data_IF_815992267773
#
_entry.id   IF_815992267773
#
_cell.length_a   1.000
_cell.length_b   1.000
_cell.length_c   1.000
_cell.angle_alpha   90.00
_cell.angle_beta   90.00
_cell.angle_gamma   90.00
#
_symmetry.space_group_name_H-M   'P 1'
#
loop_
_entity.id
_entity.type
_entity.pdbx_description
1 polymer ?
#
# COMPACT_ATOMS: atom_id res chain seq x y z
N UNK A 1 -2.77 -1.35 56.82
CA UNK A 1 -3.99 -0.91 56.52
C UNK A 1 -4.20 -0.24 55.32
N UNK A 2 -5.16 -0.57 54.23
CA UNK A 2 -5.08 0.12 53.00
C UNK A 2 -4.94 1.04 52.45
N UNK A 3 -3.26 0.76 51.39
CA UNK A 3 -2.42 1.86 51.34
C UNK A 3 -1.64 2.04 52.38
N UNK A 4 -1.31 1.55 53.43
CA UNK A 4 0.01 1.87 54.21
C UNK A 4 0.63 0.19 54.75
N UNK A 5 1.89 0.47 54.91
CA UNK A 5 2.51 -0.74 55.28
C UNK A 5 3.36 -0.64 56.79
N UNK A 6 3.86 -1.37 57.24
CA UNK A 6 4.92 -0.85 58.56
C UNK A 6 4.18 -1.61 59.77
N UNK A 7 5.36 -1.85 60.72
CA UNK A 7 4.82 -2.49 61.89
C UNK A 7 3.33 -1.44 62.82
N UNK A 8 3.38 -0.29 62.17
CA UNK A 8 2.73 1.39 62.68
C UNK A 8 1.51 1.57 61.98
N UNK A 9 1.84 1.21 60.63
CA UNK A 9 0.88 1.26 59.60
C UNK A 9 1.11 3.15 59.36
N UNK A 10 2.38 3.66 59.07
CA UNK A 10 2.65 4.87 58.57
C UNK A 10 3.50 5.30 57.55
N UNK A 11 3.65 3.86 56.68
CA UNK A 11 4.37 4.21 55.44
C UNK A 11 3.29 3.86 54.53
N UNK A 12 3.28 5.08 53.38
CA UNK A 12 2.46 4.86 52.26
C UNK A 12 2.94 3.57 51.28
N UNK A 13 1.98 2.60 50.92
CA UNK A 13 2.07 1.46 50.12
C UNK A 13 2.42 2.06 48.56
N UNK A 14 3.37 2.03 47.83
CA UNK A 14 3.95 2.40 46.77
C UNK A 14 2.28 1.80 46.23
N UNK A 15 2.39 3.32 45.09
CA UNK A 15 1.18 3.20 44.62
C UNK A 15 1.21 2.79 43.19
N UNK A 16 1.95 1.69 42.12
CA UNK A 16 2.52 1.26 40.93
C UNK A 16 1.26 2.22 40.17
N UNK A 17 0.45 1.56 38.97
CA UNK A 17 -0.37 2.14 38.50
C UNK A 17 -1.72 1.53 38.96
N UNK A 18 -1.63 1.60 40.30
CA UNK A 18 -3.32 1.52 40.80
C UNK A 18 -4.42 2.88 40.08
N UNK A 19 -5.11 2.52 39.68
CA UNK A 19 -6.74 3.86 40.03
C UNK A 19 -6.66 4.76 41.45
N UNK A 20 -7.24 5.47 40.99
CA UNK A 20 -7.63 6.01 42.38
C UNK A 20 -8.62 5.36 42.88
N UNK A 21 -8.03 4.39 44.45
CA UNK A 21 -8.32 3.76 45.24
C UNK A 21 -7.12 3.33 45.74
N UNK A 22 -7.84 1.85 46.55
CA UNK A 22 -6.95 1.58 48.00
C UNK A 22 -6.01 0.32 47.44
N UNK A 23 -4.59 0.85 47.28
CA UNK A 23 -3.24 0.31 46.80
C UNK A 23 -3.48 -0.64 48.19
N UNK A 24 -3.51 -2.07 47.49
CA UNK A 24 -2.73 -3.10 48.96
C UNK A 24 -1.43 -3.56 48.97
N UNK A 25 -1.11 -3.28 50.05
CA UNK A 25 0.60 -3.94 49.94
C UNK A 25 1.19 -4.90 51.24
N UNK A 26 2.43 -5.43 50.86
CA UNK A 26 2.58 -6.98 51.75
C UNK A 26 2.95 -5.89 53.43
N UNK A 27 2.50 -6.37 54.59
CA UNK A 27 2.95 -5.45 55.75
C UNK A 27 3.98 -5.24 55.84
N UNK A 28 5.26 -6.13 55.56
CA UNK A 28 6.76 -6.20 56.31
C UNK A 28 7.30 -5.86 55.06
N UNK A 29 7.29 -5.98 53.96
CA UNK A 29 8.16 -5.53 52.29
C UNK A 29 7.54 -4.32 51.87
N UNK A 30 6.24 -4.10 52.41
CA UNK A 30 5.86 -2.95 51.67
C UNK A 30 5.50 -2.90 50.22
N UNK A 31 5.79 -3.85 49.23
CA UNK A 31 5.25 -4.60 48.09
C UNK A 31 4.13 -4.58 47.56
N UNK A 32 3.96 -3.90 46.67
CA UNK A 32 2.23 -3.94 46.22
C UNK A 32 1.98 -5.52 45.82
N UNK A 33 0.81 -5.71 46.32
CA UNK A 33 -0.08 -7.15 46.18
C UNK A 33 -1.01 -7.03 45.13
N UNK A 34 -1.85 -6.13 45.51
CA UNK A 34 -3.14 -5.97 44.86
C UNK A 34 -3.23 -4.28 44.18
N UNK A 35 -4.11 -4.03 43.20
CA UNK A 35 -4.83 -2.97 43.47
C UNK A 35 -6.31 -2.97 43.16
N UNK A 36 -7.08 -2.38 43.75
CA UNK A 36 -8.89 -2.28 43.23
C UNK A 36 -9.00 -2.10 41.80
N UNK A 37 -8.27 -1.34 41.45
CA UNK A 37 -8.17 -0.85 39.66
C UNK A 37 -7.09 -0.55 38.83
N UNK A 38 -6.66 -0.67 37.76
CA UNK A 38 -5.74 -0.31 37.30
C UNK A 38 -6.01 0.96 36.34
N UNK A 39 -5.26 2.11 36.71
CA UNK A 39 -4.96 3.01 35.80
C UNK A 39 -5.22 2.76 34.15
N UNK A 40 -5.26 3.70 33.17
CA UNK A 40 -5.75 2.86 31.80
C UNK A 40 -4.52 2.62 30.93
N UNK A 41 -4.90 1.33 30.75
CA UNK A 41 -3.69 0.48 29.94
C UNK A 41 -3.09 0.32 30.75
N UNK A 42 -3.08 -0.46 32.00
CA UNK A 42 -2.39 -1.00 33.11
C UNK A 42 -3.48 -2.44 33.20
N UNK A 43 -3.04 -3.54 32.91
CA UNK A 43 -3.37 -4.67 33.66
C UNK A 43 -2.37 -5.70 34.66
N UNK A 44 -3.29 -6.98 35.29
CA UNK A 44 -3.17 -7.67 36.11
C UNK A 44 -3.45 -7.08 37.53
N UNK A 45 -3.12 -8.07 38.65
CA UNK A 45 -3.47 -7.78 40.10
C UNK A 45 -2.95 -6.63 40.71
N UNK A 46 -2.13 -6.45 40.28
CA UNK A 46 -0.85 -5.00 40.93
C UNK A 46 -0.75 -4.17 39.86
N UNK A 47 -1.74 -4.07 38.91
CA UNK A 47 -1.38 -3.41 37.39
C UNK A 47 -0.17 -2.67 37.29
N UNK A 48 1.18 -4.24 37.10
CA UNK A 48 2.02 -3.88 36.45
C UNK A 48 2.18 -4.59 35.52
N UNK A 49 1.22 -5.44 34.34
CA UNK A 49 1.21 -5.62 33.03
C UNK A 49 1.31 -4.46 32.34
N UNK A 50 2.12 -4.21 31.85
CA UNK A 50 2.54 -2.45 30.64
C UNK A 50 1.50 -2.37 30.09
N UNK A 51 1.21 -1.02 29.04
CA UNK A 51 0.06 -0.89 28.67
C UNK A 51 0.96 -1.39 27.03
N UNK A 52 0.26 -1.41 25.35
CA UNK A 52 0.25 -2.00 24.41
C UNK A 52 1.37 -0.72 23.43
N UNK A 53 2.19 -1.21 23.10
CA UNK A 53 3.56 -0.29 22.21
C UNK A 53 2.96 0.86 21.65
N UNK A 54 1.15 0.92 21.26
CA UNK A 54 1.32 2.35 20.53
C UNK A 54 -0.28 2.07 20.68
N UNK A 55 -1.07 2.64 20.12
CA UNK A 55 -2.68 2.95 19.87
C UNK A 55 -2.56 2.47 19.01
N UNK A 56 -1.80 2.12 17.54
CA UNK A 56 -2.04 1.11 16.62
C UNK A 56 -2.52 -0.68 17.63
N UNK A 57 -1.02 -0.90 18.17
CA UNK A 57 -1.07 -2.15 18.92
C UNK A 57 -2.86 -2.18 19.59
N UNK A 58 -2.81 -1.08 20.48
CA UNK A 58 -4.22 -1.19 21.11
C UNK A 58 -5.69 -1.52 19.95
N UNK A 59 -5.41 -0.81 18.96
CA UNK A 59 -6.38 -1.23 18.09
C UNK A 59 -6.31 -2.69 17.66
N UNK A 60 -5.48 -3.28 17.05
CA UNK A 60 -5.33 -4.54 16.71
C UNK A 60 -5.86 -5.36 17.85
N UNK A 61 -5.29 -5.33 18.70
CA UNK A 61 -5.99 -5.79 20.35
C UNK A 61 -7.68 -5.89 20.37
N UNK A 62 -8.06 -4.63 19.65
CA UNK A 62 -9.53 -4.49 19.54
C UNK A 62 -10.67 -3.13 20.26
N UNK A 63 -9.19 -2.28 20.43
CA UNK A 63 -10.00 -0.94 20.79
C UNK A 63 -10.47 -0.25 19.69
N UNK A 64 -11.70 0.43 20.13
CA UNK A 64 -12.35 1.03 19.16
C UNK A 64 -12.42 2.51 18.96
N UNK A 65 -12.21 2.94 20.17
CA UNK A 65 -12.69 4.50 20.88
C UNK A 65 -12.10 5.59 20.91
N UNK A 66 -12.11 6.58 20.23
CA UNK A 66 -10.48 7.96 20.22
C UNK A 66 -10.89 8.15 21.30
N UNK A 67 -9.82 8.52 22.07
CA UNK A 67 -9.38 9.13 23.51
C UNK A 67 -8.03 8.92 23.96
N UNK A 68 -7.65 9.53 25.05
CA UNK A 68 -5.97 8.57 25.79
C UNK A 68 -6.19 7.95 26.20
N UNK A 69 -4.65 6.99 25.58
CA UNK A 69 -4.53 5.69 26.21
C UNK A 69 -3.32 6.11 26.69
N UNK A 70 -2.76 5.05 27.72
CA UNK A 70 -1.25 5.07 27.88
C UNK A 70 -0.41 3.76 26.80
N UNK A 71 1.18 3.94 26.53
CA UNK A 71 1.68 3.09 25.76
C UNK A 71 2.79 2.74 26.70
N UNK A 72 3.55 1.79 25.58
CA UNK A 72 5.14 1.72 26.15
C UNK A 72 5.59 1.04 25.28
N UNK A 73 6.01 2.68 24.51
CA UNK A 73 6.69 2.05 23.52
C UNK A 73 7.96 1.62 23.23
N UNK A 74 8.44 1.07 24.27
CA UNK A 74 9.68 0.33 24.21
C UNK A 74 9.70 -1.11 25.09
N UNK A 75 8.26 -1.30 25.49
CA UNK A 75 7.97 -2.55 25.89
C UNK A 75 7.82 -2.99 27.37
N UNK A 76 7.71 -3.48 27.83
CA UNK A 76 7.52 -4.36 28.74
C UNK A 76 8.98 -4.39 29.55
N UNK A 77 9.26 -3.53 30.49
CA UNK A 77 10.21 -3.55 31.51
C UNK A 77 11.70 -2.60 30.58
N UNK A 78 11.08 -2.39 29.60
CA UNK A 78 11.90 -1.07 28.88
C UNK A 78 12.72 -0.52 29.26
N UNK A 79 13.25 0.71 29.11
CA UNK A 79 14.02 2.18 29.99
C UNK A 79 13.27 3.13 30.08
N UNK A 80 12.33 3.29 29.08
CA UNK A 80 11.27 3.86 29.22
C UNK A 80 10.24 3.75 29.45
N UNK A 81 10.30 4.83 30.12
CA UNK A 81 8.67 4.87 30.98
C UNK A 81 7.04 5.31 29.30
N UNK A 82 6.57 4.59 30.20
CA UNK A 82 4.74 4.54 29.69
C UNK A 82 4.44 6.32 29.65
N UNK A 83 4.09 6.83 28.06
CA UNK A 83 3.52 7.89 28.01
C UNK A 83 1.99 7.63 27.32
N UNK A 84 1.26 8.50 28.14
CA UNK A 84 -0.25 9.13 27.83
C UNK A 84 -0.29 9.87 26.48
N UNK A 85 -0.85 9.18 25.62
CA UNK A 85 -0.73 10.30 23.99
C UNK A 85 -2.27 9.97 23.67
N UNK A 86 -2.75 10.68 22.70
CA UNK A 86 -3.97 10.53 22.34
C UNK A 86 -3.99 9.35 21.08
N UNK A 87 -5.07 8.80 20.66
CA UNK A 87 -5.45 7.64 20.10
C UNK A 87 -6.47 7.65 18.87
N UNK A 88 -6.73 7.96 17.62
CA UNK A 88 -7.16 7.94 16.65
C UNK A 88 -7.45 6.78 16.53
N UNK A 89 -8.23 5.81 17.02
CA UNK A 89 -8.70 4.68 16.65
C UNK A 89 -9.81 4.98 15.29
N UNK A 90 -10.15 5.58 14.90
CA UNK A 90 -11.00 5.75 14.00
C UNK A 90 -10.60 5.48 12.92
N UNK A 91 -9.36 6.60 12.48
CA UNK A 91 -9.24 6.90 11.24
C UNK A 91 -7.40 5.89 11.05
N UNK A 92 -7.31 4.79 12.26
CA UNK A 92 -5.54 4.33 11.96
C UNK A 92 -5.32 3.64 13.09
N UNK A 93 -5.90 3.97 14.40
CA UNK A 93 -5.08 3.98 15.15
C UNK A 93 -3.54 4.63 15.52
N UNK A 94 -3.57 5.70 14.78
CA UNK A 94 -2.75 6.67 15.03
C UNK A 94 -2.29 7.57 16.41
N UNK A 95 -1.17 7.35 16.87
CA UNK A 95 -0.43 7.84 17.52
C UNK A 95 0.03 9.38 17.80
N UNK A 96 -0.78 10.16 18.79
CA UNK A 96 -0.26 11.53 18.86
C UNK A 96 -0.11 11.83 20.66
N UNK A 97 1.20 12.34 20.51
CA UNK A 97 1.69 13.37 21.56
C UNK A 97 1.50 14.64 21.41
N UNK A 98 0.94 15.68 21.72
CA UNK A 98 0.99 17.21 21.68
C UNK A 98 2.12 17.52 22.75
N UNK A 99 2.85 18.28 21.99
CA UNK A 99 3.71 18.70 23.25
C UNK A 99 4.29 20.24 22.75
N UNK A 100 3.83 21.07 24.07
CA UNK A 100 4.29 22.50 23.95
C UNK A 100 5.68 22.37 24.82
N UNK A 101 7.19 22.69 24.32
CA UNK A 101 8.20 22.60 24.52
C UNK A 101 8.23 23.54 25.64
N UNK A 102 8.02 25.14 25.61
CA UNK A 102 8.10 25.84 26.45
C UNK A 102 8.70 27.17 25.82
N UNK A 103 9.63 26.98 24.48
CA UNK A 103 10.81 27.20 23.88
C UNK A 103 10.50 26.85 22.49
N UNK A 104 11.10 27.66 21.54
CA UNK A 104 11.24 26.97 20.00
C UNK A 104 12.21 25.84 20.18
N UNK A 105 11.90 25.33 19.13
CA UNK A 105 13.06 23.85 19.08
C UNK A 105 13.30 23.85 17.62
N UNK A 106 14.47 23.13 17.21
CA UNK A 106 14.24 23.11 16.07
C UNK A 106 13.42 21.09 15.91
N UNK A 107 13.42 20.97 14.47
CA UNK A 107 13.02 19.60 14.08
C UNK A 107 13.93 18.15 15.13
N UNK A 108 15.70 18.77 15.08
CA UNK A 108 16.59 18.12 15.94
C UNK A 108 15.98 17.66 17.32
N UNK A 109 15.78 18.69 17.88
CA UNK A 109 15.24 19.12 19.29
C UNK A 109 13.75 18.56 19.47
N UNK A 110 13.49 18.51 18.93
CA UNK A 110 11.77 17.90 18.69
C UNK A 110 12.26 16.13 19.00
N UNK A 111 13.40 15.67 17.11
CA UNK A 111 13.28 14.23 17.81
C UNK A 111 13.97 13.91 18.82
N UNK A 112 15.00 14.45 19.54
CA UNK A 112 15.38 14.00 20.95
C UNK A 112 14.40 14.16 21.91
N UNK A 113 13.41 15.09 21.96
CA UNK A 113 12.41 15.28 22.78
C UNK A 113 11.41 13.91 22.97
N UNK A 114 11.32 13.53 21.02
CA UNK A 114 10.56 12.67 21.32
C UNK A 114 11.17 10.92 21.53
N UNK A 115 12.37 11.08 21.41
CA UNK A 115 13.22 9.71 21.18
C UNK A 115 13.42 9.28 22.32
N UNK A 116 13.22 10.03 23.64
CA UNK A 116 12.99 10.20 24.91
C UNK A 116 12.23 9.57 25.61
N UNK A 117 11.16 9.54 24.52
CA UNK A 117 9.86 8.75 25.30
C UNK A 117 9.24 7.43 24.20
N UNK A 118 10.23 7.09 23.65
CA UNK A 118 10.28 5.72 22.35
C UNK A 118 9.02 6.33 21.73
N UNK A 119 8.67 7.65 20.88
CA UNK A 119 8.54 8.00 19.90
C UNK A 119 9.31 9.10 19.14
N UNK A 120 9.28 9.39 17.90
CA UNK A 120 9.48 9.81 16.61
C UNK A 120 8.59 11.39 16.61
N UNK A 121 9.61 12.66 15.84
CA UNK A 121 8.94 13.21 15.47
C UNK A 121 7.55 13.52 14.26
N UNK A 122 6.85 13.97 14.56
CA UNK A 122 5.24 13.45 13.28
C UNK A 122 5.86 13.38 12.09
N UNK A 123 5.60 12.17 11.31
CA UNK A 123 5.76 11.84 9.92
C UNK A 123 4.53 11.21 9.43
N UNK A 124 3.45 12.62 9.00
CA UNK A 124 2.41 12.26 8.13
C UNK A 124 2.53 10.89 7.13
N UNK A 125 2.08 9.94 7.49
CA UNK A 125 2.17 8.59 6.34
C UNK A 125 1.55 8.79 4.81
N UNK A 126 0.22 9.39 5.23
CA UNK A 126 -0.47 9.44 4.17
C UNK A 126 -1.37 10.36 4.35
N UNK A 127 -2.48 10.70 3.48
CA UNK A 127 -3.57 12.25 3.18
C UNK A 127 -4.57 11.78 4.62
N UNK A 128 -4.69 10.95 4.50
CA UNK A 128 -5.70 10.45 5.91
C UNK A 128 -4.74 11.04 7.46
N UNK A 129 -3.93 10.64 7.63
CA UNK A 129 -2.51 10.20 8.86
C UNK A 129 -2.67 11.52 9.25
N UNK A 130 -2.71 12.48 7.78
CA UNK A 130 -2.13 14.31 7.73
C UNK A 130 -3.09 15.03 8.14
N UNK A 131 -4.56 14.45 7.67
CA UNK A 131 -5.81 15.08 8.34
C UNK A 131 -6.25 14.62 9.62
N UNK A 132 -6.16 13.78 10.26
CA UNK A 132 -6.49 13.09 11.41
C UNK A 132 -5.40 14.36 12.31
N UNK A 133 -4.05 13.97 12.04
CA UNK A 133 -3.03 15.24 12.73
C UNK A 133 -3.62 16.54 12.71
N UNK A 134 -3.75 17.15 11.64
CA UNK A 134 -4.00 18.40 11.61
C UNK A 134 -5.60 18.64 12.82
N UNK A 135 -6.23 17.58 12.52
CA UNK A 135 -7.57 17.35 13.54
C UNK A 135 -7.30 17.85 15.10
N UNK A 136 -5.95 17.36 15.65
CA UNK A 136 -6.18 16.71 16.84
C UNK A 136 -4.57 18.18 16.90
N UNK A 137 -3.94 18.42 16.03
CA UNK A 137 -3.41 19.75 16.35
C UNK A 137 -4.00 21.08 16.40
N UNK A 138 -5.03 21.04 16.07
CA UNK A 138 -6.19 22.08 16.06
C UNK A 138 -7.19 22.01 17.01
N UNK A 139 -7.45 20.98 17.55
CA UNK A 139 -8.35 20.74 18.64
C UNK A 139 -7.65 21.28 19.85
N UNK A 140 -8.70 22.07 20.57
CA UNK A 140 -7.81 22.58 22.01
C UNK A 140 -8.58 21.74 22.98
N UNK A 141 -9.38 20.64 22.78
CA UNK A 141 -9.79 19.56 23.46
C UNK A 141 -8.65 18.66 23.74
N UNK A 142 -7.66 18.23 22.97
CA UNK A 142 -6.56 17.42 22.87
C UNK A 142 -5.52 18.25 22.92
N UNK A 143 -4.57 17.29 24.22
CA UNK A 143 -3.29 18.10 24.66
C UNK A 143 -2.98 19.20 25.07
N UNK A 144 -1.94 20.39 25.03
CA UNK A 144 -2.55 21.62 25.91
C UNK A 144 -2.96 22.39 25.24
N UNK A 145 -3.09 22.89 24.08
CA UNK A 145 -3.76 23.33 23.05
C UNK A 145 -3.93 23.14 22.12
N UNK A 146 -5.02 24.22 21.66
CA UNK A 146 -4.92 23.77 19.91
C UNK A 146 -4.36 25.22 18.60
N UNK A 147 -4.01 24.73 18.26
CA UNK A 147 -2.88 25.28 17.17
C UNK A 147 -2.27 24.67 15.70
N UNK A 148 -2.15 25.28 14.82
CA UNK A 148 -1.93 24.22 13.64
C UNK A 148 -0.17 24.52 13.73
N UNK A 149 0.09 25.25 14.89
CA UNK A 149 1.95 25.03 14.96
C UNK A 149 2.75 24.07 15.62
N UNK A 150 1.59 23.17 15.87
CA UNK A 150 1.63 21.77 16.20
C UNK A 150 2.18 21.11 15.26
N UNK A 151 2.29 21.57 13.61
CA UNK A 151 2.40 20.47 12.67
C UNK A 151 3.29 21.74 11.56
N UNK A 152 4.06 22.61 12.60
CA UNK A 152 5.13 23.55 11.52
C UNK A 152 6.35 23.31 11.53
N UNK A 153 6.87 22.19 12.23
CA UNK A 153 8.15 21.00 12.07
C UNK A 153 7.55 19.29 11.83
N UNK A 154 8.43 19.00 11.14
CA UNK A 154 7.80 17.56 11.20
C UNK A 154 9.51 16.73 10.29
N UNK A 155 9.44 15.27 10.63
CA UNK A 155 10.51 14.62 10.71
C UNK A 155 10.80 14.20 8.95
N UNK A 156 10.67 15.00 8.11
CA UNK A 156 10.86 15.00 6.98
C UNK A 156 11.98 15.52 6.21
N UNK A 157 13.04 15.42 5.89
CA UNK A 157 14.29 16.00 5.67
C UNK A 157 14.92 15.78 3.77
N UNK A 158 15.87 16.36 3.60
CA UNK A 158 16.54 16.52 2.20
C UNK A 158 17.17 15.71 2.42
N UNK A 159 16.92 14.40 1.57
CA UNK A 159 18.36 13.38 0.86
C UNK A 159 19.67 13.83 1.20
N UNK A 160 19.97 14.53 0.62
CA UNK A 160 21.57 15.38 0.43
C UNK A 160 21.38 16.90 0.45
N UNK A 161 22.28 17.42 0.49
CA UNK A 161 22.28 18.87 0.26
C UNK A 161 21.63 19.24 -1.43
N UNK A 162 20.96 20.23 -1.09
CA UNK A 162 20.39 20.70 -2.73
C UNK A 162 19.58 19.89 -3.56
N UNK A 163 18.95 18.75 -2.40
CA UNK A 163 17.52 18.44 -2.54
C UNK A 163 16.25 19.35 -3.32
N UNK A 164 15.56 18.85 -4.49
CA UNK A 164 14.35 19.66 -4.55
C UNK A 164 13.04 18.74 -4.79
N UNK A 165 12.22 19.59 -4.60
CA UNK A 165 10.60 18.78 -4.66
C UNK A 165 10.29 20.15 -5.40
N UNK A 166 10.55 21.00 -6.12
CA UNK A 166 9.91 22.25 -6.55
C UNK A 166 8.72 21.43 -8.14
N UNK A 167 7.51 22.14 -7.23
CA UNK A 167 6.44 22.23 -8.59
C UNK A 167 5.88 20.51 -8.87
N UNK A 168 6.03 20.23 -7.82
CA UNK A 168 6.24 18.33 -7.73
C UNK A 168 5.13 17.93 -6.24
N UNK A 169 4.45 16.97 -6.39
CA UNK A 169 3.73 16.19 -5.53
C UNK A 169 5.15 16.08 -4.63
N UNK A 170 4.93 16.65 -3.12
CA UNK A 170 6.12 16.16 -1.88
C UNK A 170 5.12 14.79 -1.06
N UNK A 171 5.36 13.48 -1.12
CA UNK A 171 5.41 12.90 -0.51
C UNK A 171 6.31 11.64 -1.43
N UNK A 172 6.65 10.51 -0.48
CA UNK A 172 7.62 9.39 -0.80
C UNK A 172 7.22 8.83 -2.37
N UNK A 173 5.99 8.58 -2.46
CA UNK A 173 5.08 7.62 -4.02
C UNK A 173 5.90 8.99 -5.16
N UNK A 174 6.54 9.95 -5.17
CA UNK A 174 6.90 10.89 -6.12
C UNK A 174 8.27 10.44 -5.89
N UNK A 175 8.96 9.95 -7.53
CA UNK A 175 10.49 9.22 -7.01
C UNK A 175 11.50 10.45 -7.64
N UNK A 176 10.89 11.66 -8.23
CA UNK A 176 11.77 12.63 -8.30
C UNK A 176 11.88 14.05 -7.16
N UNK A 177 10.98 14.01 -5.96
CA UNK A 177 11.24 13.85 -4.86
C UNK A 177 12.25 13.84 -4.04
N UNK A 178 13.03 14.29 -3.55
CA UNK A 178 14.46 13.99 -3.18
C UNK A 178 14.79 14.70 -1.98
N UNK A 179 13.11 13.43 -1.06
CA UNK A 179 12.97 14.19 0.21
C UNK A 179 12.55 13.06 0.76
N UNK A 180 13.33 12.38 2.21
CA UNK A 180 13.05 11.36 3.14
C UNK A 180 12.41 11.08 4.74
N UNK A 181 11.55 10.58 4.93
CA UNK A 181 10.96 10.53 6.16
C UNK A 181 12.50 9.94 7.06
N UNK A 182 12.63 11.21 8.35
CA UNK A 182 13.81 10.93 8.96
C UNK A 182 14.35 9.21 9.89
N UNK A 183 13.01 8.40 9.82
CA UNK A 183 12.79 7.05 9.89
C UNK A 183 13.32 6.53 8.62
N UNK A 184 13.14 6.72 7.77
CA UNK A 184 13.38 5.89 6.38
C UNK A 184 12.04 5.36 6.07
N UNK A 185 10.98 5.67 6.61
CA UNK A 185 9.32 5.20 6.48
C UNK A 185 8.84 6.20 5.00
N UNK A 186 7.58 5.88 4.34
CA UNK A 186 7.47 6.64 4.10
C UNK A 186 6.61 8.48 4.35
N UNK A 187 6.48 8.55 3.27
CA UNK A 187 5.62 10.57 3.87
C UNK A 187 4.81 11.14 2.96
N UNK A 188 4.00 11.66 3.14
CA UNK A 188 2.87 12.38 2.16
C UNK A 188 2.62 13.86 3.06
N UNK A 189 2.94 14.89 2.21
CA UNK A 189 2.68 16.34 2.79
C UNK A 189 1.43 16.55 1.94
N UNK A 190 1.59 16.56 0.09
CA UNK A 190 0.99 16.91 -0.93
C UNK A 190 0.77 16.12 -2.20
N UNK A 191 -0.32 16.78 -2.93
CA UNK A 191 -0.41 16.08 -4.34
C UNK A 191 0.15 17.66 -5.00
N UNK A 192 0.17 18.88 -4.30
CA UNK A 192 0.29 20.06 -5.40
C UNK A 192 1.34 20.25 -5.83
N UNK A 193 1.08 20.52 -7.55
CA UNK A 193 2.62 20.67 -8.60
C UNK A 193 2.67 22.27 -8.46
N UNK A 194 1.62 23.26 -7.49
CA UNK A 194 2.31 24.40 -8.10
C UNK A 194 2.98 25.55 -6.88
N UNK A 195 3.39 24.71 -6.17
CA UNK A 195 4.75 24.98 -4.98
C UNK A 195 5.57 25.18 -5.53
N UNK A 196 6.62 26.13 -5.36
CA UNK A 196 7.52 26.43 -6.02
C UNK A 196 9.00 25.97 -5.31
N UNK A 197 8.44 24.98 -3.92
CA UNK A 197 9.25 24.62 -3.03
C UNK A 197 9.07 22.95 -2.70
N UNK A 198 10.31 22.51 -2.28
CA UNK A 198 11.39 22.52 -1.64
C UNK A 198 12.61 23.49 -3.23
N UNK A 199 13.13 24.18 -3.13
CA UNK A 199 13.87 24.75 -4.06
C UNK A 199 15.69 24.61 -4.36
N UNK A 200 15.80 23.45 -3.63
CA UNK A 200 17.73 23.30 -2.96
C UNK A 200 18.39 24.20 -2.02
N UNK A 201 18.00 25.00 -1.23
CA UNK A 201 18.55 26.17 -0.15
C UNK A 201 18.67 25.03 0.64
N UNK A 202 18.98 24.28 0.79
CA UNK A 202 18.72 23.44 2.17
C UNK A 202 19.90 22.79 2.82
N UNK A 203 19.79 22.02 4.07
CA UNK A 203 20.97 21.59 4.43
C UNK A 203 20.41 20.04 4.79
N UNK A 204 20.85 18.98 4.89
CA UNK A 204 20.64 17.39 5.52
C UNK A 204 20.46 17.68 6.76
N UNK A 205 20.34 18.89 8.01
CA UNK A 205 20.53 18.39 9.15
C UNK A 205 18.91 19.25 9.37
N UNK A 206 18.15 19.93 8.30
CA UNK A 206 17.07 20.92 8.58
C UNK A 206 16.08 20.80 8.06
N UNK A 207 15.00 20.57 8.51
CA UNK A 207 13.84 20.10 7.80
C UNK A 207 13.17 21.46 7.61
N UNK A 208 12.17 21.06 6.89
CA UNK A 208 10.87 22.51 6.17
C UNK A 208 9.82 23.10 7.33
N UNK A 209 9.55 24.06 7.08
CA UNK A 209 8.40 24.94 7.84
C UNK A 209 7.09 23.83 7.09
N UNK A 210 5.96 24.03 7.47
CA UNK A 210 4.81 23.23 6.73
C UNK A 210 3.43 24.43 7.39
N UNK A 211 2.67 25.15 6.44
CA UNK A 211 1.63 25.87 6.57
C UNK A 211 0.30 24.99 5.98
N UNK A 212 -0.72 25.09 6.95
CA UNK A 212 -2.14 24.28 6.20
C UNK A 212 -3.02 25.74 6.08
N UNK A 213 -4.22 25.79 5.50
CA UNK A 213 -5.18 26.05 5.88
C UNK A 213 -6.41 25.45 6.59
N UNK A 214 -7.55 26.30 6.57
CA UNK A 214 -8.41 26.11 8.16
C UNK A 214 -9.38 24.33 7.22
N UNK A 215 -8.54 23.57 6.04
CA UNK A 215 -9.13 22.02 6.14
C UNK A 215 -8.24 21.25 5.89
N UNK A 216 -6.73 21.89 6.65
CA UNK A 216 -5.72 21.01 6.66
C UNK A 216 -5.16 20.61 5.64
N UNK A 217 -5.13 21.06 4.44
CA UNK A 217 -4.59 21.18 3.12
C UNK A 217 -3.00 21.81 3.39
N UNK A 218 -1.80 21.02 3.00
CA UNK A 218 -0.71 22.03 3.19
C UNK A 218 -0.86 22.57 2.05
N UNK A 219 -0.67 24.24 2.20
CA UNK A 219 -0.47 25.47 1.79
C UNK A 219 0.98 25.94 1.19
N UNK A 220 1.78 26.13 2.14
CA UNK A 220 3.07 26.48 2.38
C UNK A 220 4.13 25.11 2.72
N UNK A 221 5.28 25.19 2.12
CA UNK A 221 6.42 24.57 3.01
C UNK A 221 7.67 25.33 2.44
N UNK A 222 8.93 24.98 3.28
CA UNK A 222 10.08 25.95 2.76
C UNK A 222 11.31 25.30 2.83
N UNK A 223 12.08 24.72 2.75
CA UNK A 223 13.33 24.38 2.59
C UNK A 223 14.12 25.84 2.96
N UNK A 224 15.61 25.66 4.07
CA UNK A 224 16.21 26.89 4.21
C UNK A 224 17.60 25.81 4.50
N UNK A 225 18.99 26.32 4.83
CA UNK A 225 20.36 25.90 5.36
C UNK A 225 20.17 25.67 6.68
N UNK A 226 19.13 27.33 7.14
CA UNK A 226 18.93 26.68 8.49
C UNK A 226 17.16 26.46 9.09
N UNK A 227 17.38 25.49 9.81
CA UNK A 227 16.62 25.00 10.77
C UNK A 227 15.16 26.36 11.14
N UNK A 228 14.07 25.60 10.79
CA UNK A 228 12.82 26.38 11.20
C UNK A 228 12.98 25.60 12.83
N UNK A 229 12.49 26.52 13.62
CA UNK A 229 11.73 26.18 14.84
C UNK A 229 10.40 26.20 14.91
N UNK A 230 9.61 25.18 15.66
CA UNK A 230 8.31 25.90 16.42
C UNK A 230 8.49 25.45 18.33
N UNK A 231 7.97 26.32 19.05
CA UNK A 231 7.31 25.86 20.25
C UNK A 231 6.79 24.70 20.21
N UNK A 232 5.72 24.19 19.78
CA UNK A 232 4.77 23.54 19.36
C UNK A 232 5.08 21.88 18.25
N UNK A 233 4.61 20.49 18.75
CA UNK A 233 5.33 19.56 17.69
C UNK A 233 4.58 18.81 18.48
N UNK A 234 4.48 17.42 17.52
CA UNK A 234 3.63 16.08 17.55
C UNK A 234 4.65 15.23 17.91
N UNK A 235 4.67 14.14 18.16
CA UNK A 235 5.43 12.97 18.45
C UNK A 235 4.21 11.82 18.25
N UNK A 236 5.13 10.64 17.43
CA UNK A 236 4.40 9.83 16.88
C UNK A 236 4.61 8.65 17.29
N UNK A 237 4.74 7.24 17.22
CA UNK A 237 5.24 6.04 17.62
C UNK A 237 6.09 5.61 16.08
N UNK A 238 5.47 6.42 15.13
CA UNK A 238 6.23 5.75 13.70
C UNK A 238 5.79 4.63 13.15
N UNK A 239 5.23 3.88 13.77
CA UNK A 239 4.19 2.42 13.49
C UNK A 239 3.35 2.56 12.69
N UNK A 240 2.92 3.55 11.96
CA UNK A 240 1.90 3.47 10.92
C UNK A 240 2.18 3.87 9.70
N UNK A 241 3.60 3.21 9.47
CA UNK A 241 4.68 3.62 7.99
C UNK A 241 4.57 1.98 7.47
N UNK A 242 2.83 1.33 7.08
CA UNK A 242 2.24 0.59 6.12
C UNK A 242 2.58 0.71 5.04
N UNK A 243 3.27 -0.60 4.23
CA UNK A 243 3.20 -1.00 2.94
C UNK A 243 1.45 -1.26 2.74
N UNK A 244 0.68 -0.73 1.49
CA UNK A 244 -0.38 -1.05 1.89
C UNK A 244 -0.67 -2.41 0.86
N UNK A 245 -1.41 -3.28 0.52
CA UNK A 245 -1.55 -4.52 0.39
C UNK A 245 -2.46 -4.49 -0.45
N UNK A 246 -2.21 -3.42 -1.14
CA UNK A 246 -2.56 -3.52 -3.17
C UNK A 246 -2.20 -2.10 -3.44
N UNK A 247 -2.33 -1.54 -4.59
CA UNK A 247 -2.07 -0.48 -5.46
C UNK A 247 -3.34 0.42 -5.65
N UNK A 248 -4.19 -0.19 -5.33
CA UNK A 248 -5.66 0.33 -4.98
C UNK A 248 -5.71 1.34 -3.56
N UNK A 249 -5.34 0.48 -2.53
CA UNK A 249 -4.64 0.69 -1.43
C UNK A 249 -4.41 2.61 -1.18
N UNK A 250 -2.75 2.05 -1.95
CA UNK A 250 -1.91 3.51 -2.54
C UNK A 250 -2.62 4.28 -3.19
N UNK A 251 -3.72 4.18 -4.19
CA UNK A 251 -4.48 4.97 -5.05
C UNK A 251 -4.91 5.82 -4.40
N UNK A 252 -6.14 5.32 -3.21
CA UNK A 252 -6.67 5.68 -2.16
C UNK A 252 -6.40 6.63 -1.45
N UNK A 253 -5.22 5.96 -1.18
CA UNK A 253 -3.94 6.87 0.03
C UNK A 253 -3.47 8.45 -0.64
N UNK A 254 -4.07 8.75 -1.92
CA UNK A 254 -3.27 9.48 -3.09
C UNK A 254 -2.27 9.40 -3.63
N UNK A 255 -1.27 8.25 -3.74
CA UNK A 255 -0.47 7.64 -4.52
C UNK A 255 -0.95 7.76 -6.00
N UNK A 256 -0.82 8.62 -6.12
CA UNK A 256 -1.45 8.48 -8.19
C UNK A 256 -0.41 8.68 -9.19
N UNK A 257 0.73 8.28 -9.09
CA UNK A 257 1.76 8.00 -10.09
C UNK A 257 2.05 6.65 -10.37
N UNK A 258 2.28 6.53 -11.67
CA UNK A 258 1.93 5.00 -12.34
C UNK A 258 3.77 4.08 -11.94
N UNK A 259 4.05 3.42 -11.35
CA UNK A 259 4.90 3.19 -11.16
C UNK A 259 5.27 1.47 -9.90
N UNK A 260 6.77 1.14 -9.66
CA UNK A 260 6.75 0.46 -8.87
C UNK A 260 6.47 0.43 -7.24
N UNK A 261 6.00 0.02 -6.92
CA UNK A 261 5.37 0.14 -5.31
C UNK A 261 5.64 -1.06 -4.89
N UNK A 262 6.23 -1.22 -3.40
CA UNK A 262 6.60 -2.25 -2.13
C UNK A 262 4.69 -2.27 -1.74
N UNK A 263 4.83 -3.67 -2.00
CA UNK A 263 2.91 -3.93 -1.16
C UNK A 263 3.43 -4.96 -0.10
N UNK A 264 2.75 -4.99 0.88
CA UNK A 264 2.38 -5.87 1.85
C UNK A 264 1.29 -6.83 1.97
N UNK A 265 1.05 -7.87 1.19
CA UNK A 265 -0.10 -8.61 0.88
C UNK A 265 -0.35 -8.93 1.89
N UNK A 266 -0.49 -9.77 2.59
CA UNK A 266 -0.79 -10.64 3.54
C UNK A 266 -0.87 -9.25 4.99
N UNK A 267 -0.50 -8.42 4.52
CA UNK A 267 -0.49 -7.25 5.57
C UNK A 267 0.36 -7.21 6.70
N UNK A 268 0.32 -6.68 7.90
CA UNK A 268 1.16 -6.20 8.86
C UNK A 268 1.23 -7.20 9.73
N UNK A 269 0.57 -7.83 10.06
CA UNK A 269 -0.14 -9.26 11.18
C UNK A 269 0.61 -10.59 10.43
N UNK A 270 0.53 -10.39 9.19
CA UNK A 270 1.40 -11.61 8.20
C UNK A 270 2.68 -11.79 8.00
N UNK A 271 3.01 -13.01 7.84
CA UNK A 271 4.26 -13.58 7.91
C UNK A 271 4.92 -13.46 6.76
N UNK A 272 5.25 -13.03 5.72
CA UNK A 272 5.01 -12.83 4.09
C UNK A 272 6.23 -11.70 4.41
N UNK A 273 7.24 -11.46 3.49
CA UNK A 273 7.82 -9.85 3.65
C UNK A 273 7.29 -9.49 2.37
N UNK A 274 7.06 -7.75 2.47
CA UNK A 274 6.89 -6.81 1.27
C UNK A 274 7.78 -7.42 0.18
N UNK A 275 6.56 -7.92 -1.10
CA UNK A 275 7.57 -7.29 -2.29
C UNK A 275 6.73 -6.51 -3.08
N UNK A 276 7.65 -6.02 -4.41
CA UNK A 276 7.73 -5.12 -5.53
C UNK A 276 6.48 -5.28 -6.30
N UNK A 277 5.65 -4.64 -6.83
CA UNK A 277 4.37 -4.73 -7.74
C UNK A 277 4.50 -3.71 -8.61
N UNK A 278 4.24 -3.95 -9.87
CA UNK A 278 3.71 -2.83 -10.96
C UNK A 278 2.40 -1.83 -10.81
N UNK A 279 2.21 -0.99 -10.46
CA UNK A 279 0.77 0.00 -10.12
C UNK A 279 0.42 0.89 -11.12
N UNK A 280 -0.69 0.20 -11.85
CA UNK A 280 -1.37 1.51 -12.77
C UNK A 280 -2.08 2.37 -12.00
N UNK A 281 -1.80 3.84 -11.32
CA UNK A 281 -2.58 4.55 -10.84
C UNK A 281 -3.35 5.52 -11.63
N UNK A 282 -2.86 5.80 -13.00
CA UNK A 282 -3.97 6.83 -13.47
C UNK A 282 -4.94 5.61 -13.81
N UNK A 283 -5.16 4.46 -14.01
CA UNK A 283 -5.94 3.44 -14.60
C UNK A 283 -6.91 3.20 -13.04
N UNK A 284 -6.36 4.22 -12.05
CA UNK A 284 -6.90 3.73 -10.66
C UNK A 284 -6.30 2.58 -9.35
N UNK A 285 -5.36 2.48 -9.59
CA UNK A 285 -4.56 1.47 -8.38
C UNK A 285 -4.83 -0.10 -9.00
N UNK A 286 -4.52 -0.36 -10.53
CA UNK A 286 -4.38 -2.15 -10.72
C UNK A 286 -3.12 -2.62 -10.56
N UNK A 287 -2.99 -3.48 -9.79
CA UNK A 287 -1.79 -4.22 -9.46
C UNK A 287 -1.47 -4.97 -10.37
N UNK A 288 -0.31 -5.20 -11.39
CA UNK A 288 0.00 -5.87 -12.23
C UNK A 288 0.50 -7.62 -11.33
N UNK A 289 -0.32 -9.24 -11.54
CA UNK A 289 -0.21 -9.71 -10.37
C UNK A 289 0.35 -10.94 -11.99
N UNK A 290 0.17 -10.76 -12.81
CA UNK A 290 1.24 -11.72 -14.05
C UNK A 290 1.24 -10.93 -15.22
N UNK A 291 2.33 -11.07 -15.65
CA UNK A 291 2.56 -11.06 -17.22
C UNK A 291 2.96 -11.74 -18.24
N UNK A 292 3.23 -12.08 -19.44
CA UNK A 292 3.36 -13.12 -20.12
C UNK A 292 3.74 -12.61 -21.85
N UNK A 293 5.16 -12.47 -22.11
CA UNK A 293 5.27 -12.17 -23.48
C UNK A 293 5.88 -13.18 -24.27
N UNK A 294 6.01 -14.28 -23.61
CA UNK A 294 7.02 -15.26 -24.18
C UNK A 294 8.37 -14.97 -24.63
N UNK A 295 8.46 -14.47 -23.96
CA UNK A 295 10.07 -13.57 -25.16
C UNK A 295 11.31 -14.85 -24.24
N UNK A 296 11.15 -15.45 -23.16
CA UNK A 296 11.76 -16.72 -22.56
C UNK A 296 11.60 -17.98 -23.64
N UNK A 297 10.84 -18.11 -24.15
CA UNK A 297 10.04 -19.26 -25.13
C UNK A 297 9.87 -20.66 -24.44
N UNK A 298 9.30 -20.00 -23.07
CA UNK A 298 8.78 -21.14 -22.62
C UNK A 298 7.32 -21.45 -22.44
N UNK A 299 6.68 -22.58 -22.11
CA UNK A 299 5.35 -22.50 -22.50
C UNK A 299 4.73 -23.14 -20.97
N UNK A 300 5.49 -23.04 -19.95
CA UNK A 300 5.11 -23.45 -18.77
C UNK A 300 3.93 -23.32 -18.33
N UNK A 301 2.77 -24.00 -17.53
CA UNK A 301 1.10 -24.56 -17.37
C UNK A 301 0.61 -24.01 -17.85
N UNK A 302 0.79 -23.79 -19.39
CA UNK A 302 0.00 -23.99 -20.56
C UNK A 302 -0.57 -25.66 -21.13
N UNK A 303 -1.59 -25.87 -21.33
CA UNK A 303 -1.98 -26.63 -22.12
C UNK A 303 -1.41 -27.30 -22.91
N UNK A 304 -0.87 -26.82 -23.52
CA UNK A 304 -0.13 -26.57 -25.14
C UNK A 304 1.00 -26.75 -24.66
N UNK A 305 2.34 -28.09 -24.84
CA UNK A 305 3.42 -27.75 -24.43
C UNK A 305 4.61 -27.92 -25.44
N UNK A 306 5.35 -26.84 -25.59
CA UNK A 306 6.78 -26.86 -26.39
C UNK A 306 6.48 -26.24 -27.85
N UNK A 307 5.23 -24.88 -27.65
CA UNK A 307 5.40 -24.29 -28.75
C UNK A 307 5.04 -22.48 -28.30
N UNK A 308 6.13 -21.88 -28.39
CA UNK A 308 6.26 -20.49 -29.05
C UNK A 308 6.40 -20.26 -30.06
N UNK A 309 5.63 -20.00 -30.98
CA UNK A 309 5.24 -19.80 -32.30
C UNK A 309 5.51 -18.05 -32.59
N UNK A 310 6.78 -17.99 -33.75
CA UNK A 310 7.04 -16.48 -34.60
C UNK A 310 7.04 -16.49 -35.81
N UNK A 311 5.64 -15.18 -35.72
CA UNK A 311 5.57 -15.32 -37.43
C UNK A 311 6.18 -13.39 -37.19
N UNK A 312 6.73 -13.05 -38.33
CA UNK A 312 7.23 -11.74 -38.11
C UNK A 312 7.64 -11.24 -36.99
N UNK A 313 7.04 -9.99 -36.11
CA UNK A 313 7.14 -9.68 -34.77
C UNK A 313 6.28 -10.55 -33.48
N UNK A 314 5.29 -11.11 -33.98
CA UNK A 314 4.49 -11.76 -32.83
C UNK A 314 4.85 -12.95 -32.56
N UNK A 315 4.98 -13.27 -31.33
CA UNK A 315 5.18 -14.01 -30.20
C UNK A 315 4.41 -14.58 -29.25
N UNK A 316 4.11 -15.99 -29.63
CA UNK A 316 2.76 -16.52 -28.82
C UNK A 316 2.60 -18.11 -28.97
N UNK A 317 2.16 -18.12 -27.53
CA UNK A 317 1.94 -19.37 -27.16
C UNK A 317 0.81 -19.87 -28.09
N UNK A 318 1.00 -21.06 -28.49
CA UNK A 318 0.21 -22.30 -30.23
C UNK A 318 1.02 -21.66 -31.21
N UNK A 319 -0.19 -20.99 -32.10
CA UNK A 319 0.33 -20.94 -33.51
C UNK A 319 0.25 -21.67 -34.42
N UNK A 320 0.68 -21.31 -35.63
CA UNK A 320 1.27 -22.65 -36.92
C UNK A 320 1.63 -23.80 -36.46
N UNK A 321 0.97 -25.06 -36.69
CA UNK A 321 1.39 -25.98 -36.55
C UNK A 321 1.16 -26.68 -35.08
N UNK A 322 0.19 -26.02 -34.30
CA UNK A 322 0.12 -26.63 -33.05
C UNK A 322 -0.87 -26.44 -32.49
N UNK A 323 -1.97 -25.08 -32.99
CA UNK A 323 -3.20 -25.00 -32.37
C UNK A 323 -4.35 -25.39 -33.43
N UNK A 324 -5.07 -26.67 -33.63
CA UNK A 324 -6.22 -26.54 -34.03
C UNK A 324 -7.04 -27.93 -34.45
N UNK A 325 -7.78 -28.70 -35.13
CA UNK A 325 -9.18 -29.07 -35.05
C UNK A 325 -8.24 -30.44 -34.20
N UNK A 326 -7.41 -30.79 -35.24
CA UNK A 326 -6.98 -32.52 -34.94
C UNK A 326 -5.82 -32.48 -33.61
N UNK A 327 -5.40 -31.47 -33.34
CA UNK A 327 -4.42 -31.22 -31.90
C UNK A 327 -4.78 -31.25 -30.54
N UNK A 328 -5.49 -29.73 -30.63
CA UNK A 328 -6.19 -29.04 -29.19
C UNK A 328 -6.86 -28.11 -29.98
N UNK A 329 -8.45 -27.91 -29.73
CA UNK A 329 -9.12 -27.09 -30.05
C UNK A 329 -9.38 -25.96 -28.28
N UNK A 330 -8.32 -26.04 -27.42
CA UNK A 330 -8.26 -25.29 -26.66
C UNK A 330 -7.21 -25.25 -25.25
N UNK A 331 -6.91 -23.84 -25.26
CA UNK A 331 -5.49 -23.78 -24.54
C UNK A 331 -5.57 -23.00 -23.55
N UNK A 332 -5.39 -23.50 -22.13
CA UNK A 332 -5.39 -22.83 -21.14
C UNK A 332 -3.88 -22.67 -20.13
N UNK A 333 -4.39 -21.74 -19.47
CA UNK A 333 -3.52 -21.66 -18.36
C UNK A 333 -4.26 -21.10 -16.73
N UNK A 334 -3.93 -21.52 -15.90
CA UNK A 334 -4.03 -21.26 -14.35
C UNK A 334 -2.68 -20.24 -14.12
N UNK A 335 -3.31 -18.94 -13.91
CA UNK A 335 -2.18 -17.79 -13.33
C UNK A 335 -2.67 -17.67 -11.40
N UNK A 336 -1.62 -18.18 -10.46
CA UNK A 336 -1.84 -18.20 -9.34
C UNK A 336 -1.41 -16.66 -9.25
N UNK A 337 -1.07 -16.04 -7.89
CA UNK A 337 -0.64 -15.11 -7.84
C UNK A 337 -0.85 -14.93 -5.60
N UNK A 338 -0.03 -13.84 -5.02
CA UNK A 338 -0.20 -13.74 -3.78
C UNK A 338 -1.78 -13.32 -3.27
N UNK A 339 -1.99 -13.21 -2.08
CA UNK A 339 -3.33 -12.81 -1.57
C UNK A 339 -3.89 -11.24 -1.78
N UNK A 340 -2.93 -10.95 -3.06
CA UNK A 340 -3.57 -9.23 -3.13
C UNK A 340 -5.11 -9.36 -2.74
N UNK A 341 -5.44 -8.17 -1.75
CA UNK A 341 -6.99 -8.14 -1.30
C UNK A 341 -7.93 -7.38 -3.21
N UNK A 342 -8.51 -7.75 -3.71
CA UNK A 342 -9.05 -7.15 -4.61
C UNK A 342 -10.92 -7.76 -4.89
N UNK A 343 -11.34 -6.45 -5.61
CA UNK A 343 -12.82 -7.37 -6.20
C UNK A 343 -12.93 -7.11 -7.26
N UNK A 344 -11.51 -6.70 -8.35
CA UNK A 344 -11.88 -6.71 -9.91
C UNK A 344 -10.83 -7.56 -10.11
N UNK A 345 -10.83 -8.16 -10.84
CA UNK A 345 -9.62 -8.71 -12.08
C UNK A 345 -9.89 -8.37 -13.55
N UNK A 346 -8.64 -7.89 -13.97
CA UNK A 346 -8.60 -7.33 -15.67
C UNK A 346 -7.75 -8.14 -16.35
N UNK A 347 -7.87 -8.78 -17.58
CA UNK A 347 -7.17 -9.52 -18.85
C UNK A 347 -7.39 -8.23 -19.67
N UNK A 348 -5.42 -8.13 -20.16
CA UNK A 348 -5.18 -7.33 -20.94
C UNK A 348 -4.55 -8.74 -21.95
N UNK A 349 -4.65 -9.03 -23.01
CA UNK A 349 -4.18 -9.63 -24.20
C UNK A 349 -3.76 -9.59 -25.50
N UNK A 350 -2.90 -10.77 -26.63
CA UNK A 350 -3.22 -10.56 -27.52
C UNK A 350 -3.94 -11.87 -28.08
N UNK A 351 -5.40 -12.27 -29.27
CA UNK A 351 -5.31 -13.16 -29.71
C UNK A 351 -4.83 -13.23 -31.15
N UNK A 352 -4.11 -14.40 -31.91
CA UNK A 352 -3.85 -14.47 -32.96
C UNK A 352 -3.97 -14.83 -33.59
N UNK A 353 -4.80 -15.42 -34.91
CA UNK A 353 -5.53 -15.35 -36.01
C UNK A 353 -4.53 -15.73 -37.06
N UNK A 354 -4.71 -17.46 -37.36
CA UNK A 354 -3.29 -17.64 -38.24
C UNK A 354 -3.98 -18.33 -39.10
N UNK A 355 -3.84 -17.78 -40.53
CA UNK A 355 -4.65 -18.50 -42.12
C UNK A 355 -5.73 -18.47 -42.32
N UNK A 356 -5.99 -19.08 -43.24
CA UNK A 356 -7.61 -18.82 -43.71
C UNK A 356 -8.70 -19.34 -43.03
N UNK A 357 -9.24 -18.82 -42.32
CA UNK A 357 -10.13 -19.60 -41.38
C UNK A 357 -11.63 -19.84 -42.33
N UNK A 358 -12.07 -20.54 -41.96
CA UNK A 358 -13.06 -21.17 -42.89
C UNK A 358 -14.91 -19.66 -42.54
N UNK A 359 -15.80 -20.45 -43.62
CA UNK A 359 -16.79 -19.66 -42.93
C UNK A 359 -17.64 -19.77 -41.22
N UNK A 360 -17.86 -19.31 -41.20
CA UNK A 360 -18.59 -19.09 -39.20
C UNK A 360 -17.50 -19.42 -38.09
N UNK A 361 -16.26 -19.53 -38.57
CA UNK A 361 -15.21 -20.10 -37.23
C UNK A 361 -15.16 -18.44 -36.62
N UNK A 362 -15.31 -18.94 -35.17
CA UNK A 362 -15.06 -18.10 -33.92
C UNK A 362 -13.82 -18.71 -32.89
N UNK A 363 -13.42 -17.61 -32.82
CA UNK A 363 -11.93 -17.53 -31.78
C UNK A 363 -12.84 -16.95 -30.77
N UNK A 364 -12.48 -17.73 -29.53
CA UNK A 364 -13.16 -16.83 -27.96
C UNK A 364 -12.05 -17.10 -26.71
N UNK A 365 -12.34 -16.08 -26.16
CA UNK A 365 -11.35 -15.89 -24.98
C UNK A 365 -12.05 -16.21 -23.55
N UNK A 366 -12.31 -17.27 -22.80
CA UNK A 366 -12.78 -17.22 -21.18
C UNK A 366 -11.64 -16.67 -20.15
N UNK A 367 -11.72 -16.17 -19.31
CA UNK A 367 -11.24 -16.04 -18.14
C UNK A 367 -11.94 -15.74 -16.76
N UNK A 368 -11.21 -16.40 -16.18
CA UNK A 368 -11.65 -16.74 -14.72
C UNK A 368 -13.34 -17.65 -14.97
N UNK A 369 -13.29 -18.46 -16.21
CA UNK A 369 -14.21 -19.58 -16.32
C UNK A 369 -15.52 -18.35 -17.19
N UNK A 370 -15.54 -17.21 -17.40
CA UNK A 370 -16.27 -16.00 -17.69
C UNK A 370 -16.15 -16.09 -19.31
N UNK A 371 -16.59 -16.41 -20.42
CA UNK A 371 -16.27 -16.13 -22.20
C UNK A 371 -16.21 -14.38 -22.09
N UNK A 372 -15.27 -13.44 -22.45
CA UNK A 372 -14.70 -12.26 -22.05
C UNK A 372 -14.87 -11.63 -23.39
N UNK A 373 -14.61 -12.45 -24.50
CA UNK A 373 -14.44 -12.02 -26.04
C UNK A 373 -14.89 -13.04 -26.53
N UNK A 374 -15.22 -12.49 -27.99
CA UNK A 374 -15.83 -13.77 -29.17
C UNK A 374 -15.59 -12.87 -30.65
N UNK A 375 -14.90 -13.74 -31.58
CA UNK A 375 -14.53 -13.11 -33.16
C UNK A 375 -14.83 -14.32 -33.65
N UNK A 376 -15.67 -14.02 -34.96
CA UNK A 376 -16.20 -14.55 -36.35
C UNK A 376 -14.88 -14.24 -36.59
N UNK A 377 -14.47 -15.16 -37.62
CA UNK A 377 -13.84 -14.71 -38.70
C UNK A 377 -13.68 -15.31 -40.27
N UNK A 378 -13.33 -15.21 -41.30
CA UNK A 378 -13.77 -16.23 -42.46
C UNK A 378 -12.54 -15.63 -43.41
N UNK A 379 -12.48 -16.43 -44.42
CA UNK A 379 -11.88 -16.64 -45.40
C UNK A 379 -12.02 -15.21 -46.39
N UNK A 380 -11.42 -14.39 -47.44
CA UNK A 380 -12.06 -13.14 -47.74
C UNK A 380 -12.47 -13.65 -49.42
N UNK A 381 -11.80 -14.95 -49.77
CA UNK A 381 -12.15 -15.50 -51.02
C UNK A 381 -13.66 -16.56 -50.53
N UNK A 382 -14.10 -16.35 -49.49
CA UNK A 382 -15.68 -16.85 -49.62
C UNK A 382 -16.13 -15.82 -48.91
N UNK A 383 -17.93 -16.51 -49.21
CA UNK A 383 -18.89 -15.13 -48.59
C UNK A 383 -18.78 -15.27 -47.30
N UNK A 384 -18.48 -14.13 -46.54
CA UNK A 384 -18.42 -14.02 -45.19
C UNK A 384 -19.88 -13.75 -44.63
N UNK A 385 -20.24 -14.72 -43.32
CA UNK A 385 -21.32 -14.27 -42.87
C UNK A 385 -21.32 -12.65 -42.33
N UNK A 386 -22.54 -12.23 -41.34
CA UNK A 386 -22.66 -10.94 -41.11
C UNK A 386 -21.79 -10.90 -39.96
N UNK A 387 -20.84 -10.08 -39.42
CA UNK A 387 -20.32 -9.64 -38.25
C UNK A 387 -18.92 -10.17 -38.57
N UNK A 388 -18.56 -11.79 -39.30
CA UNK A 388 -17.25 -11.88 -40.14
C UNK A 388 -16.37 -10.83 -40.01
N UNK A 389 -14.72 -11.15 -39.92
CA UNK A 389 -13.99 -10.50 -40.25
C UNK A 389 -12.90 -11.54 -41.13
N UNK A 390 -12.86 -10.82 -42.36
CA UNK A 390 -12.22 -11.48 -43.06
C UNK A 390 -10.55 -10.21 -43.46
N UNK A 391 -9.66 -10.70 -43.90
CA UNK A 391 -8.26 -10.58 -44.76
C UNK A 391 -7.83 -10.05 -43.30
N UNK A 392 -6.38 -9.32 -43.89
CA UNK A 392 -5.44 -9.06 -42.66
C UNK A 392 -3.99 -8.72 -43.43
N UNK A 393 -2.65 -9.64 -42.87
CA UNK A 393 -1.85 -9.43 -43.53
C UNK A 393 -0.92 -10.77 -43.70
N UNK A 394 0.08 -10.87 -44.68
CA UNK A 394 1.03 -12.13 -44.45
C UNK A 394 1.87 -11.95 -43.67
N UNK A 395 2.08 -12.54 -42.66
CA UNK A 395 3.03 -12.32 -41.55
C UNK A 395 3.51 -13.58 -41.07
N UNK A 396 3.12 -14.82 -41.09
CA UNK A 396 3.52 -16.39 -40.68
C UNK A 396 4.02 -16.95 -42.55
N UNK A 397 4.06 -15.89 -43.08
CA UNK A 397 4.69 -17.02 -44.79
C UNK A 397 3.64 -17.53 -45.46
N UNK A 398 2.34 -17.05 -45.15
CA UNK A 398 1.25 -18.08 -45.29
C UNK A 398 1.49 -17.17 -47.25
N UNK A 399 0.48 -17.92 -48.11
CA UNK A 399 0.15 -17.52 -49.41
C UNK A 399 -1.00 -16.32 -49.34
N UNK A 400 -1.93 -16.03 -48.80
CA UNK A 400 -3.20 -14.91 -48.45
C UNK A 400 -2.58 -14.16 -47.24
N UNK A 401 -3.43 -12.82 -46.99
CA UNK A 401 -2.74 -11.81 -45.86
C UNK A 401 -4.34 -12.19 -45.19
N UNK A 402 -3.91 -13.28 -44.75
CA UNK A 402 -5.49 -12.87 -43.62
C UNK A 402 -4.96 -13.43 -42.22
N UNK A 403 -3.59 -13.52 -41.73
CA UNK A 403 -3.38 -13.24 -40.22
C UNK A 403 -3.81 -11.79 -39.37
N UNK A 404 -4.52 -12.17 -38.29
CA UNK A 404 -4.86 -10.79 -37.54
C UNK A 404 -4.60 -11.42 -35.91
N UNK A 405 -3.88 -9.55 -35.14
CA UNK A 405 -4.14 -9.72 -34.10
C UNK A 405 -5.23 -9.20 -33.54
N UNK A 406 -5.95 -9.51 -32.54
CA UNK A 406 -6.84 -9.19 -31.73
C UNK A 406 -6.75 -9.08 -30.32
N UNK A 407 -6.62 -7.58 -30.34
CA UNK A 407 -6.21 -7.19 -28.78
C UNK A 407 -7.74 -7.02 -27.93
N UNK A 408 -7.72 -8.30 -26.48
CA UNK A 408 -8.64 -8.49 -26.05
C UNK A 408 -8.38 -8.13 -24.47
N UNK A 409 -9.63 -7.24 -23.99
CA UNK A 409 -9.37 -6.23 -22.94
C UNK A 409 -10.49 -6.33 -22.08
N UNK A 410 -10.52 -7.24 -20.84
CA UNK A 410 -12.19 -7.41 -19.88
C UNK A 410 -11.73 -6.81 -18.72
N UNK A 411 -12.89 -6.73 -17.88
CA UNK A 411 -12.77 -6.68 -16.41
C UNK A 411 -13.71 -7.26 -15.80
N UNK A 412 -13.80 -8.30 -14.80
CA UNK A 412 -14.64 -9.03 -14.49
C UNK A 412 -14.83 -8.77 -12.85
N UNK A 413 -15.68 -8.64 -12.20
CA UNK A 413 -15.92 -9.02 -10.55
C UNK A 413 -14.86 -10.05 -10.26
N UNK A 414 -14.18 -10.27 -9.35
CA UNK A 414 -13.08 -11.14 -9.21
C UNK A 414 -12.23 -11.30 -7.31
N UNK A 415 -12.50 -12.22 -6.81
CA UNK A 415 -11.93 -11.77 -5.64
C UNK A 415 -10.86 -13.58 -5.24
N UNK A 416 -10.75 -14.11 -6.26
CA UNK A 416 -9.50 -15.08 -6.19
C UNK A 416 -8.03 -14.90 -6.31
N UNK A 417 -7.11 -15.40 -5.40
CA UNK A 417 -5.83 -15.46 -5.87
C UNK A 417 -5.18 -16.19 -6.95
N UNK A 418 -6.00 -16.53 -7.84
CA UNK A 418 -6.16 -17.30 -9.27
C UNK A 418 -7.02 -16.92 -10.73
N UNK A 419 -6.86 -16.97 -11.24
CA UNK A 419 -7.58 -16.92 -12.83
C UNK A 419 -7.20 -18.03 -13.59
N UNK A 420 -8.29 -18.46 -14.49
CA UNK A 420 -7.18 -19.47 -15.55
C UNK A 420 -7.64 -18.60 -16.86
N UNK A 421 -6.98 -18.02 -17.64
CA UNK A 421 -7.12 -17.62 -19.28
C UNK A 421 -7.07 -18.87 -20.14
N UNK A 422 -8.24 -18.76 -20.75
CA UNK A 422 -8.44 -19.75 -21.55
C UNK A 422 -8.93 -19.38 -23.34
N UNK A 423 -8.03 -20.09 -24.27
CA UNK A 423 -8.76 -19.72 -25.51
C UNK A 423 -9.21 -20.77 -26.10
N UNK A 424 -10.52 -20.95 -27.11
CA UNK A 424 -10.84 -21.92 -27.72
C UNK A 424 -11.16 -21.28 -29.24
N UNK A 425 -11.48 -22.14 -30.32
CA UNK A 425 -12.01 -21.51 -31.53
C UNK A 425 -12.70 -22.83 -31.84
N UNK A 426 -13.86 -22.17 -33.09
CA UNK A 426 -14.46 -23.32 -33.66
C UNK A 426 -13.83 -24.15 -35.19
N UNK A 427 -12.51 -23.70 -35.18
CA UNK A 427 -11.57 -24.06 -36.28
C UNK A 427 -11.39 -25.60 -36.51
N UNK A 428 -12.09 -26.43 -37.61
CA UNK A 428 -12.61 -27.79 -38.03
C UNK A 428 -11.23 -28.23 -38.96
N UNK A 429 -10.44 -27.45 -39.53
CA UNK A 429 -9.11 -28.04 -40.16
C UNK A 429 -7.64 -28.46 -39.70
N UNK A 430 -6.88 -28.87 -40.23
CA UNK A 430 -5.62 -29.24 -39.32
C UNK A 430 -5.00 -27.85 -39.06
N UNK A 431 -3.97 -28.27 -37.96
CA UNK A 431 -3.04 -26.84 -37.38
C UNK A 431 -2.09 -26.28 -38.39
N UNK A 432 -2.04 -26.86 -39.23
CA UNK A 432 -0.87 -26.62 -40.54
C UNK A 432 -1.80 -25.70 -41.64
N UNK A 433 -3.25 -25.46 -41.18
CA UNK A 433 -3.91 -24.85 -42.37
C UNK A 433 -4.34 -23.67 -40.86
N UNK A 434 -5.64 -24.22 -40.43
CA UNK A 434 -5.95 -22.98 -39.65
C UNK A 434 -5.35 -22.92 -38.18
N UNK A 435 -5.00 -21.94 -37.52
CA UNK A 435 -4.31 -21.66 -36.14
C UNK A 435 -4.49 -20.87 -35.48
N UNK A 436 -4.06 -20.75 -34.21
CA UNK A 436 -4.55 -19.30 -33.31
C UNK A 436 -3.34 -19.38 -32.26
N UNK A 437 -3.24 -18.96 -31.19
CA UNK A 437 -2.68 -18.48 -30.26
C UNK A 437 -2.72 -17.24 -28.85
N UNK A 438 -2.02 -17.31 -28.24
CA UNK A 438 -2.06 -15.75 -27.70
C UNK A 438 -0.89 -15.31 -27.17
N UNK A 439 -0.49 -14.15 -26.87
CA UNK A 439 0.75 -13.43 -26.96
C UNK A 439 0.47 -12.22 -25.73
N UNK A 440 1.16 -11.08 -25.06
CA UNK A 440 1.48 -10.18 -24.46
C UNK A 440 0.19 -10.06 -23.54
N UNK A 441 -0.01 -11.36 -22.84
CA UNK A 441 -0.78 -11.25 -21.29
C UNK A 441 -0.20 -10.87 -20.53
N UNK A 442 -1.13 -9.97 -19.63
CA UNK A 442 -1.27 -9.12 -18.45
C UNK A 442 -2.28 -9.19 -17.96
N UNK A 443 -2.45 -9.70 -16.43
CA UNK A 443 -3.47 -10.00 -15.60
C UNK A 443 -3.42 -8.84 -14.70
N UNK A 444 -4.26 -8.09 -14.52
CA UNK A 444 -3.98 -7.12 -13.07
C UNK A 444 -5.40 -6.90 -12.13
N UNK A 445 -5.22 -6.83 -11.26
CA UNK A 445 -6.62 -6.49 -10.01
C UNK A 445 -6.61 -5.52 -9.41
N UNK A 446 -7.34 -5.58 -8.41
CA UNK A 446 -8.02 -3.92 -7.54
C UNK A 446 -8.92 -4.25 -6.91
#
# INVERSE_FOLDING_TARGET
ENGWYGPTCTTACPALHCGAGEVVCDRDSGATIACESCADGFSGERCDQAPYTSCLAWRDAGATEDRTYWIDADGPGGPIPAVEVYCDMTNGGYTYLKVDYGQEATAVDAESYCAARGLQLFIPRTKAHLASAFAVATSGAIGPSGSKLYLYIMGIYPEFAGATCKNMPLHSGNPSCQWEASDGGTFWVSNRTDVAEPNSDNAVTSSMFYDFDDAGNAIAWNDTEVSYTSRYFICDTGDTDFLFASCKQWYDAAFQTDGTYLLDVDGRLGGAAPASYTCDMAGGGWTTVASENFASGTTSGWSVTNVVTTCGSWRMVGGYNCIGDSHLNENAKTYSWAAVPHTQAKLDLDFYKVDSWDQSETGYVDFAGQNVWAQNYCFCNQVCGAGAICGGADICGGTWPEERAAHVTATIAHTASSAQVKGRATINQESHDESWGFGNIVIKVR
#
